data_IF_916337975421
#
_entry.id   IF_916337975421
#
_cell.length_a   1.000
_cell.length_b   1.000
_cell.length_c   1.000
_cell.angle_alpha   90.00
_cell.angle_beta   90.00
_cell.angle_gamma   90.00
#
_symmetry.space_group_name_H-M   'P 1'
#
loop_
_entity.id
_entity.type
_entity.pdbx_description
1 polymer ?
#
# COMPACT_ATOMS: atom_id res chain seq x y z
N UNK A 1 1.98 3.30 -19.52
CA UNK A 1 3.54 3.10 -18.31
C UNK A 1 2.99 1.73 -17.29
N UNK A 2 3.62 0.69 -17.63
CA UNK A 2 2.84 -0.34 -15.97
C UNK A 2 3.68 -0.16 -14.52
N UNK A 3 2.84 0.08 -13.96
CA UNK A 3 2.69 0.45 -12.89
C UNK A 3 3.60 -0.28 -11.77
N UNK A 4 4.65 0.19 -11.08
CA UNK A 4 5.05 -1.33 -10.28
C UNK A 4 3.91 -1.52 -9.14
N UNK A 5 3.83 -2.99 -7.92
CA UNK A 5 3.28 -3.44 -7.17
C UNK A 5 3.79 -2.31 -5.98
N UNK A 6 4.86 -2.07 -5.94
CA UNK A 6 4.77 -0.66 -5.03
C UNK A 6 4.42 0.35 -5.11
N UNK A 7 4.26 1.21 -6.18
CA UNK A 7 3.60 2.35 -6.72
C UNK A 7 1.95 2.17 -6.43
N UNK A 8 1.77 1.09 -6.60
CA UNK A 8 -0.12 0.68 -6.48
C UNK A 8 -0.36 0.75 -5.16
N UNK A 9 0.71 -0.01 -4.37
CA UNK A 9 0.39 -0.05 -2.90
C UNK A 9 0.42 1.39 -2.12
N UNK A 10 1.67 2.11 -2.64
CA UNK A 10 1.97 3.31 -2.21
C UNK A 10 0.65 4.49 -2.54
N UNK A 11 0.34 4.45 -3.68
CA UNK A 11 -1.33 5.36 -4.24
C UNK A 11 -2.12 4.48 -3.16
N UNK A 12 -2.72 3.57 -2.68
CA UNK A 12 -3.99 3.22 -2.35
C UNK A 12 -3.40 3.45 -0.78
N UNK A 13 -2.33 3.90 -0.16
CA UNK A 13 -1.88 4.05 0.85
C UNK A 13 -2.04 5.38 1.08
N UNK A 14 -1.40 6.13 0.36
CA UNK A 14 -1.68 7.71 0.03
C UNK A 14 -3.18 8.08 0.12
N UNK A 15 -3.99 7.56 -0.03
CA UNK A 15 -5.20 7.36 -0.84
C UNK A 15 -6.16 7.72 0.31
N UNK A 16 -5.66 6.29 1.28
CA UNK A 16 -7.32 6.23 2.43
C UNK A 16 -6.26 7.38 3.62
N UNK A 17 -4.99 7.65 3.31
CA UNK A 17 -4.32 8.29 4.27
C UNK A 17 -4.76 9.92 4.75
N UNK A 18 -5.12 10.30 3.81
CA UNK A 18 -5.74 11.40 3.24
C UNK A 18 -5.48 13.21 2.94
N UNK A 19 -5.58 13.34 1.89
CA UNK A 19 -4.48 14.78 1.56
C UNK A 19 -3.63 15.69 2.31
N UNK A 20 -4.39 15.58 3.63
CA UNK A 20 -3.54 16.67 4.52
C UNK A 20 -2.28 15.54 5.28
N UNK A 21 -2.26 14.73 4.99
CA UNK A 21 -1.10 13.07 5.46
C UNK A 21 0.19 13.13 4.75
N UNK A 22 1.27 13.22 5.31
CA UNK A 22 2.92 13.26 4.25
C UNK A 22 3.29 11.94 4.67
N UNK A 23 3.70 11.12 3.81
CA UNK A 23 4.48 9.98 4.27
C UNK A 23 5.49 10.09 5.35
N UNK A 24 6.03 9.38 6.07
CA UNK A 24 6.61 9.51 6.53
C UNK A 24 8.10 7.76 6.85
N UNK A 25 7.36 6.58 6.25
CA UNK A 25 8.24 5.81 6.78
C UNK A 25 6.81 4.42 5.08
N UNK A 26 7.43 3.33 4.66
CA UNK A 26 6.90 2.53 4.21
C UNK A 26 7.72 1.51 4.36
N UNK A 27 7.03 0.40 4.80
CA UNK A 27 7.45 -1.02 4.76
C UNK A 27 6.53 -1.65 3.47
N UNK A 28 7.46 -2.54 2.24
CA UNK A 28 6.79 -3.80 1.79
C UNK A 28 7.56 -4.97 2.15
N UNK A 29 6.39 -5.68 2.43
CA UNK A 29 7.04 -7.35 2.46
C UNK A 29 6.19 -8.20 1.60
N UNK A 30 7.51 -8.70 0.53
CA UNK A 30 6.84 -9.13 -0.80
C UNK A 30 6.80 -10.68 -0.90
N UNK A 31 5.84 -11.11 -1.11
CA UNK A 31 5.45 -12.53 -1.15
C UNK A 31 5.83 -13.38 -2.20
N UNK A 32 5.61 -14.55 -2.71
CA UNK A 32 6.48 -15.09 -3.17
C UNK A 32 6.25 -14.62 -4.67
N UNK A 33 7.48 -14.97 -5.95
CA UNK A 33 7.51 -14.58 -6.91
C UNK A 33 5.55 -15.56 -7.78
N UNK A 34 5.09 -14.29 -8.39
CA UNK A 34 4.15 -14.96 -9.53
C UNK A 34 4.32 -16.09 -10.11
N UNK A 35 3.18 -16.78 -10.83
CA UNK A 35 3.83 -17.14 -12.27
C UNK A 35 4.38 -16.76 -13.17
N UNK A 36 5.65 -16.80 -14.29
CA UNK A 36 5.82 -16.31 -14.78
C UNK A 36 4.83 -15.29 -16.13
N UNK A 37 4.81 -14.23 -16.41
CA UNK A 37 3.80 -13.06 -17.04
C UNK A 37 2.86 -12.81 -16.39
N UNK A 38 2.62 -12.70 -15.27
CA UNK A 38 1.61 -12.01 -14.94
C UNK A 38 2.24 -10.62 -14.62
N UNK A 39 1.40 -9.79 -15.19
CA UNK A 39 1.52 -8.09 -14.90
C UNK A 39 1.02 -7.71 -13.81
N UNK A 40 2.24 -6.63 -13.07
CA UNK A 40 1.88 -5.88 -11.90
C UNK A 40 0.53 -4.94 -12.29
N UNK A 41 -0.58 -5.07 -13.09
CA UNK A 41 -1.40 -3.86 -13.36
C UNK A 41 -2.67 -4.91 -13.05
N UNK A 42 -2.25 -6.20 -13.01
CA UNK A 42 -3.13 -7.02 -12.57
C UNK A 42 -3.75 -7.27 -11.02
N UNK A 43 -3.34 -6.50 -10.17
CA UNK A 43 -3.47 -6.91 -8.68
C UNK A 43 -4.44 -6.20 -8.25
N UNK A 44 -5.09 -7.09 -7.29
CA UNK A 44 -5.99 -6.35 -6.35
C UNK A 44 -5.68 -6.30 -4.96
N UNK A 45 -5.44 -4.52 -5.48
CA UNK A 45 -5.05 -3.40 -4.01
C UNK A 45 -6.20 -3.47 -2.98
N UNK A 46 -6.01 -3.50 -1.83
CA UNK A 46 -6.50 -2.80 -0.95
C UNK A 46 -5.86 -2.35 0.12
N UNK A 47 -5.71 -1.16 0.88
CA UNK A 47 -5.44 -0.48 2.04
C UNK A 47 -6.28 0.19 3.05
N UNK A 48 -5.97 0.30 4.06
CA UNK A 48 -6.62 0.31 5.36
C UNK A 48 -6.23 1.04 6.40
N UNK A 49 -6.93 2.60 7.47
CA UNK A 49 -6.33 2.75 8.15
C UNK A 49 -6.36 2.26 9.78
N UNK A 50 -5.48 1.44 9.91
CA UNK A 50 -5.02 0.42 11.27
C UNK A 50 -5.34 1.32 12.74
N UNK A 51 -5.16 2.47 12.68
CA UNK A 51 -5.13 3.22 13.79
C UNK A 51 -4.59 5.55 13.65
N UNK A 52 -5.44 5.57 13.70
CA UNK A 52 -5.04 7.25 13.74
C UNK A 52 -4.60 8.14 15.22
N UNK A 53 -4.03 8.89 14.99
CA UNK A 53 -3.46 10.26 16.26
C UNK A 53 -3.96 11.15 15.82
N UNK A 54 -3.50 12.09 16.74
CA UNK A 54 -3.66 13.55 16.23
C UNK A 54 -2.72 14.12 15.59
N UNK A 55 -1.55 13.46 15.94
CA UNK A 55 -0.28 13.52 14.10
C UNK A 55 0.19 12.48 13.55
N UNK A 56 -0.39 11.46 13.85
CA UNK A 56 -0.18 10.42 12.78
C UNK A 56 -1.42 9.13 12.35
N UNK A 57 -1.41 8.92 11.29
CA UNK A 57 -2.24 8.00 10.41
C UNK A 57 -1.45 6.51 10.51
N UNK A 58 -1.67 5.51 11.04
CA UNK A 58 -1.01 4.30 10.47
C UNK A 58 -1.95 3.15 9.83
N UNK A 59 -1.33 3.48 8.68
CA UNK A 59 -1.97 1.98 7.79
C UNK A 59 -1.11 0.93 7.12
N UNK A 60 -2.31 -0.04 6.62
CA UNK A 60 -1.69 -1.11 6.62
C UNK A 60 -2.83 -1.18 4.51
N UNK A 61 -1.75 -2.11 4.12
CA UNK A 61 -2.23 -2.62 2.50
C UNK A 61 -1.92 -3.91 2.22
N UNK A 62 -3.22 -4.82 1.49
CA UNK A 62 -2.56 -5.71 0.55
C UNK A 62 -2.22 -5.63 -0.60
N UNK A 63 -1.31 -6.22 -1.66
CA UNK A 63 -2.27 -7.17 -2.86
C UNK A 63 -2.05 -7.89 -3.31
N UNK A 64 -3.41 -8.41 -4.27
CA UNK A 64 -3.38 -9.38 -4.21
C UNK A 64 -3.25 -10.03 -5.98
N UNK A 65 -2.41 -11.23 -6.58
CA UNK A 65 -2.83 -11.57 -7.68
C UNK A 65 -4.00 -11.67 -8.24
N UNK A 66 -4.83 -12.01 -9.36
CA UNK A 66 -5.90 -12.42 -9.69
C UNK A 66 -6.20 -14.33 -9.23
N UNK A 67 -5.33 -14.78 -8.94
CA UNK A 67 -5.28 -16.33 -8.41
C UNK A 67 -5.89 -15.97 -6.76
N UNK A 68 -5.68 -14.93 -6.34
CA UNK A 68 -5.93 -14.65 -4.75
C UNK A 68 -4.21 -15.01 -4.18
N UNK A 69 -3.94 -15.04 -4.90
CA UNK A 69 -2.32 -15.29 -3.53
C UNK A 69 -1.81 -14.01 -3.39
N UNK A 70 -1.32 -13.61 -2.30
CA UNK A 70 -0.43 -12.75 -1.61
C UNK A 70 0.93 -12.09 -2.91
N UNK A 71 0.86 -11.24 -3.29
CA UNK A 71 1.59 -10.53 -4.01
C UNK A 71 2.89 -9.68 -3.21
N UNK A 72 2.19 -8.88 -2.20
CA UNK A 72 2.83 -8.23 -0.91
C UNK A 72 1.57 -7.87 0.12
N UNK A 73 2.22 -7.50 1.20
CA UNK A 73 1.94 -6.75 2.13
C UNK A 73 2.30 -5.10 2.14
N UNK A 74 2.28 -3.96 2.94
CA UNK A 74 2.59 -3.29 2.96
C UNK A 74 2.21 -2.30 4.11
N UNK A 75 3.09 -1.50 5.19
CA UNK A 75 2.67 -1.01 6.01
C UNK A 75 3.63 0.51 6.09
N UNK A 76 2.38 1.36 5.98
CA UNK A 76 3.09 2.90 5.99
C UNK A 76 2.36 3.60 7.56
N UNK A 77 3.57 4.77 7.71
CA UNK A 77 3.14 6.12 8.71
C UNK A 77 3.32 6.92 7.97
N UNK A 78 2.42 7.82 8.01
CA UNK A 78 1.86 9.39 7.57
C UNK A 78 1.89 10.40 8.76
N UNK A 79 2.65 11.21 8.58
CA UNK A 79 2.42 12.66 9.67
C UNK A 79 1.14 13.20 9.25
N UNK A 80 0.30 14.02 10.15
CA UNK A 80 -0.38 15.01 9.46
C UNK A 80 0.43 16.08 9.51
N UNK A 81 -0.51 17.44 8.18
CA UNK A 81 0.58 18.75 7.98
C UNK A 81 -0.55 19.52 8.82
N UNK A 82 0.03 20.23 9.82
CA UNK A 82 -0.50 21.10 11.01
C UNK A 82 -1.37 20.43 11.90
N UNK A 83 -0.67 19.21 12.77
CA UNK A 83 -1.01 18.72 14.01
C UNK A 83 -0.56 18.81 15.15
#
# INVERSE_FOLDING_TARGET
MSTTLVTQLEAALCDIAGVESRPSSLTVDYGPDGPEGERADDLAVRAWVERSTRSLVFAQGEARRRNGSLAATASAVFRRVGA
#
